data_IF_480265956369
#
_entry.id   IF_480265956369
#
_cell.length_a   1.000
_cell.length_b   1.000
_cell.length_c   1.000
_cell.angle_alpha   90.00
_cell.angle_beta   90.00
_cell.angle_gamma   90.00
#
_symmetry.space_group_name_H-M   'P 1'
#
loop_
_entity.id
_entity.type
_entity.pdbx_description
1 polymer ?
#
# COMPACT_ATOMS: atom_id res chain seq x y z
N UNK A 1 0.35 -1.89 4.81
CA UNK A 1 1.03 -0.66 4.61
C UNK A 1 0.46 0.23 5.34
N UNK A 2 1.18 1.34 5.97
CA UNK A 2 0.92 2.35 6.63
C UNK A 2 1.53 4.17 5.49
N UNK A 3 0.81 4.94 6.12
CA UNK A 3 1.09 6.27 5.43
C UNK A 3 2.59 6.48 5.79
N UNK A 4 2.77 5.79 7.35
CA UNK A 4 4.43 6.44 7.50
C UNK A 4 5.40 5.71 6.58
N UNK A 5 5.01 4.38 5.68
CA UNK A 5 6.06 3.49 4.97
C UNK A 5 5.89 3.83 3.57
N UNK A 6 4.80 4.40 3.52
CA UNK A 6 4.61 5.06 1.84
C UNK A 6 4.27 6.46 2.01
N UNK A 7 4.93 7.68 1.90
CA UNK A 7 4.70 8.74 1.97
C UNK A 7 5.54 10.15 1.26
N UNK A 8 5.17 11.09 0.82
CA UNK A 8 5.95 12.49 0.70
C UNK A 8 6.97 12.33 1.12
N UNK A 9 8.12 12.90 0.64
CA UNK A 9 9.25 13.41 1.38
C UNK A 9 9.94 14.54 0.55
N UNK A 10 11.02 14.81 0.75
CA UNK A 10 11.83 16.76 0.17
C UNK A 10 12.35 15.97 -1.03
N UNK A 11 12.06 14.57 -1.25
CA UNK A 11 13.39 14.21 -2.60
C UNK A 11 11.83 13.55 -3.52
N UNK A 12 10.87 13.05 -2.75
CA UNK A 12 10.02 12.85 -3.37
C UNK A 12 7.94 13.28 -3.11
N UNK A 13 8.15 14.29 -4.00
CA UNK A 13 6.97 15.45 -3.76
C UNK A 13 5.48 15.35 -4.28
N UNK A 14 5.71 14.64 -5.63
CA UNK A 14 4.64 14.15 -6.04
C UNK A 14 3.47 13.43 -5.43
N UNK A 15 2.09 12.92 -5.71
CA UNK A 15 1.11 12.34 -5.12
C UNK A 15 1.71 10.49 -4.46
N UNK A 16 1.51 10.64 -3.65
CA UNK A 16 1.70 9.20 -2.25
C UNK A 16 0.60 8.23 -1.81
N UNK A 17 0.95 7.40 -1.02
CA UNK A 17 0.21 6.69 -0.65
C UNK A 17 -1.76 7.24 -0.15
N UNK A 18 -1.44 8.23 0.42
CA UNK A 18 -2.68 8.45 1.37
C UNK A 18 -3.31 9.27 0.18
N UNK A 19 -2.96 9.85 -1.31
CA UNK A 19 -3.62 10.55 -1.97
C UNK A 19 -4.37 9.38 -3.03
N UNK A 20 -4.45 8.35 -2.64
CA UNK A 20 -4.90 7.31 -3.33
C UNK A 20 -6.00 6.46 -2.28
N UNK A 21 -6.00 6.84 -0.74
CA UNK A 21 -6.62 6.10 -0.13
C UNK A 21 -8.04 7.04 -0.35
N UNK A 22 -9.41 6.51 0.20
CA UNK A 22 -10.95 7.63 0.74
C UNK A 22 -10.52 7.91 1.43
N UNK A 23 -10.49 9.07 1.55
CA UNK A 23 -10.63 10.05 2.65
C UNK A 23 -11.72 9.84 4.00
N UNK A 24 -12.67 9.57 3.76
CA UNK A 24 -13.52 8.98 4.98
C UNK A 24 -13.46 8.03 5.11
N UNK A 25 -12.90 6.80 4.66
CA UNK A 25 -12.40 5.39 5.11
C UNK A 25 -11.07 5.03 4.31
N UNK A 26 -10.21 5.18 5.27
CA UNK A 26 -8.82 4.42 4.85
C UNK A 26 -8.11 3.29 4.67
N UNK A 27 -9.07 2.69 4.73
CA UNK A 27 -9.43 1.01 4.37
C UNK A 27 -9.84 0.79 2.72
N UNK A 28 -9.98 1.59 2.47
CA UNK A 28 -10.25 1.60 1.04
C UNK A 28 -9.49 2.29 0.03
N UNK A 29 -8.85 2.20 -1.21
CA UNK A 29 -8.66 3.33 -1.96
C UNK A 29 -10.00 3.90 -2.78
N UNK A 30 -9.69 5.34 -3.50
CA UNK A 30 -10.24 6.61 -3.75
C UNK A 30 -11.22 5.72 -4.80
N UNK A 31 -10.82 4.65 -5.52
CA UNK A 31 -11.97 3.46 -6.25
C UNK A 31 -12.75 2.75 -5.47
N UNK A 32 -12.66 2.58 -4.37
CA UNK A 32 -13.69 1.84 -3.20
C UNK A 32 -13.24 0.03 -3.30
N UNK A 33 -11.96 0.12 -3.60
CA UNK A 33 -11.16 -1.12 -3.88
C UNK A 33 -10.68 -1.72 -2.00
N UNK A 34 -9.76 -2.13 -1.47
CA UNK A 34 -9.76 -2.81 -0.33
C UNK A 34 -8.47 -1.94 -0.70
N UNK A 35 -7.44 -1.25 0.68
CA UNK A 35 -6.83 -0.65 0.63
C UNK A 35 -5.35 -1.42 0.70
N UNK A 36 -3.98 -0.74 -0.09
CA UNK A 36 -2.78 -1.86 -0.67
C UNK A 36 -2.73 -2.59 0.75
N UNK A 37 -2.79 -4.11 0.27
CA UNK A 37 -2.04 -5.09 1.04
C UNK A 37 -0.28 -5.84 0.52
N UNK A 38 0.55 -5.60 0.78
CA UNK A 38 1.98 -6.32 0.80
C UNK A 38 2.19 -7.32 1.55
N UNK A 39 2.29 -8.55 1.09
CA UNK A 39 2.15 -9.94 1.29
C UNK A 39 3.66 -10.68 0.88
N UNK A 40 4.76 -11.14 1.85
CA UNK A 40 5.42 -11.74 1.55
C UNK A 40 5.42 -13.43 1.81
N UNK A 41 5.45 -13.99 0.76
CA UNK A 41 5.54 -15.15 0.86
C UNK A 41 7.12 -16.34 0.20
N UNK A 42 7.34 -16.87 1.01
CA UNK A 42 8.49 -18.25 1.23
C UNK A 42 7.99 -19.49 1.00
N UNK A 43 8.49 -20.09 -0.35
CA UNK A 43 7.87 -21.56 -0.67
C UNK A 43 9.35 -22.01 -0.76
N UNK A 44 9.37 -23.69 -0.08
CA UNK A 44 10.55 -24.56 -0.13
C UNK A 44 10.20 -25.87 -1.45
N UNK A 45 10.25 -25.52 -2.24
CA UNK A 45 10.19 -26.53 -3.30
C UNK A 45 10.52 -27.63 -2.81
N UNK A 46 9.31 -28.56 -3.01
CA UNK A 46 9.75 -30.09 -3.00
C UNK A 46 9.90 -30.96 -3.66
N UNK A 47 10.71 -31.71 -3.28
CA UNK A 47 11.58 -32.80 -4.31
C UNK A 47 10.95 -33.88 -3.98
N UNK A 48 10.16 -34.25 -5.33
CA UNK A 48 9.52 -35.67 -5.43
C UNK A 48 10.08 -36.26 -6.89
#
# INVERSE_FOLDING_TARGET
MTVADQRRTAWMEFESYSSYLDPEDPSLTIEGYPAPWRVYLIGKKEKR
#
